data_IF_518011359870
#
_entry.id   IF_518011359870
#
_cell.length_a   1.000
_cell.length_b   1.000
_cell.length_c   1.000
_cell.angle_alpha   90.00
_cell.angle_beta   90.00
_cell.angle_gamma   90.00
#
_symmetry.space_group_name_H-M   'P 1'
#
loop_
_entity.id
_entity.type
_entity.pdbx_description
1 polymer ?
#
# COMPACT_ATOMS: atom_id res chain seq x y z
N UNK A 1 -0.06 -18.94 4.48
CA UNK A 1 -1.82 -18.98 4.43
C UNK A 1 -2.31 -20.32 5.09
N UNK A 2 -2.87 -20.45 5.54
CA UNK A 2 -3.85 -21.01 6.19
C UNK A 2 -5.36 -21.41 6.15
N UNK A 3 -5.82 -22.06 6.12
CA UNK A 3 -7.56 -21.95 5.73
C UNK A 3 -8.05 -21.23 7.04
N UNK A 4 -9.11 -20.50 6.38
CA UNK A 4 -10.00 -19.99 6.67
C UNK A 4 -10.91 -20.25 8.33
N UNK A 5 -10.86 -21.74 8.64
CA UNK A 5 -11.05 -22.12 10.09
C UNK A 5 -10.03 -22.90 10.79
N UNK A 6 -8.56 -22.22 10.11
CA UNK A 6 -7.74 -22.85 11.17
C UNK A 6 -7.74 -22.00 12.92
N UNK A 7 -7.57 -22.92 13.17
CA UNK A 7 -7.94 -22.66 14.84
C UNK A 7 -6.13 -22.87 16.09
N UNK A 8 -5.54 -22.50 16.99
CA UNK A 8 -4.81 -23.32 17.62
C UNK A 8 -3.33 -23.77 16.84
N UNK A 9 -2.64 -24.31 17.19
CA UNK A 9 -1.66 -24.62 16.44
C UNK A 9 -1.70 -25.29 15.08
N UNK A 10 -2.88 -24.50 14.14
CA UNK A 10 -3.17 -25.20 12.59
C UNK A 10 -2.16 -25.31 11.95
N UNK A 11 -1.95 -26.19 11.15
CA UNK A 11 -1.26 -26.44 9.95
C UNK A 11 -1.17 -25.41 9.30
N UNK A 12 -0.09 -24.97 8.59
CA UNK A 12 0.08 -24.08 7.04
C UNK A 12 -1.05 -24.97 6.10
N UNK A 13 -1.23 -24.33 5.32
CA UNK A 13 -1.83 -24.79 3.84
C UNK A 13 -0.83 -24.82 2.77
N UNK A 14 -0.42 -23.89 2.59
CA UNK A 14 0.93 -22.95 1.92
C UNK A 14 1.86 -21.99 2.89
N UNK A 15 2.97 -21.92 2.00
CA UNK A 15 4.32 -21.24 2.60
C UNK A 15 4.96 -20.85 1.89
N UNK A 16 5.35 -19.59 0.88
CA UNK A 16 6.16 -18.48 0.31
C UNK A 16 7.77 -18.73 1.28
N UNK A 17 8.35 -19.47 0.66
CA UNK A 17 9.88 -18.95 1.30
C UNK A 17 10.70 -19.52 1.00
N UNK A 18 12.12 -19.47 1.35
CA UNK A 18 13.32 -19.80 0.27
C UNK A 18 13.88 -18.61 -0.41
N UNK A 19 15.43 -18.61 -0.52
CA UNK A 19 15.86 -17.67 -1.01
C UNK A 19 15.69 -17.15 -2.83
N UNK A 20 15.01 -18.06 -3.27
CA UNK A 20 14.36 -17.91 -4.50
C UNK A 20 13.12 -16.88 -4.68
N UNK A 21 12.56 -17.16 -3.89
CA UNK A 21 11.39 -16.15 -3.73
C UNK A 21 11.78 -14.23 -3.41
N UNK A 22 13.08 -14.21 -3.12
CA UNK A 22 13.65 -12.62 -3.31
C UNK A 22 12.42 -12.04 -1.75
N UNK A 23 12.01 -12.92 -1.02
CA UNK A 23 11.32 -12.43 0.77
C UNK A 23 12.79 -12.05 1.38
N UNK A 24 12.93 -10.71 1.88
CA UNK A 24 13.60 -10.34 2.75
C UNK A 24 13.42 -10.71 4.29
N UNK A 25 13.77 -10.22 5.07
CA UNK A 25 13.50 -10.77 6.77
C UNK A 25 12.94 -9.67 7.18
N UNK A 26 12.56 -9.19 6.79
CA UNK A 26 11.24 -8.45 7.34
C UNK A 26 10.05 -7.74 6.02
N UNK A 27 8.86 -7.90 6.79
CA UNK A 27 7.54 -7.87 5.98
C UNK A 27 6.74 -7.19 6.36
N UNK A 28 6.53 -6.02 6.35
CA UNK A 28 5.47 -5.20 7.19
C UNK A 28 4.30 -4.72 6.54
N UNK A 29 3.89 -5.26 5.10
CA UNK A 29 2.49 -5.46 4.90
C UNK A 29 2.56 -6.44 3.63
N UNK A 30 1.40 -7.08 3.06
CA UNK A 30 0.74 -7.86 2.12
C UNK A 30 -0.59 -7.47 1.68
N UNK A 31 -0.66 -7.45 0.24
CA UNK A 31 -1.68 -7.42 -0.04
C UNK A 31 -2.28 -8.55 -1.04
N UNK A 32 -3.19 -8.92 -1.31
CA UNK A 32 -4.19 -9.91 -1.96
C UNK A 32 -5.02 -8.72 -3.21
N UNK A 33 -4.82 -9.06 -4.52
CA UNK A 33 -5.41 -9.02 -5.76
C UNK A 33 -6.44 -9.77 -6.04
N UNK A 34 -7.60 -10.01 -5.62
CA UNK A 34 -8.90 -10.52 -5.67
C UNK A 34 -8.63 -10.86 -7.08
N UNK A 35 -8.52 -9.42 -8.19
CA UNK A 35 -9.55 -9.30 -9.33
C UNK A 35 -8.32 -10.22 -10.36
N UNK A 36 -7.21 -10.46 -9.69
CA UNK A 36 -5.97 -11.32 -10.52
C UNK A 36 -5.32 -12.75 -10.13
N UNK A 37 -5.67 -13.05 -8.68
CA UNK A 37 -4.99 -13.96 -8.10
C UNK A 37 -3.42 -13.37 -7.72
N UNK A 38 -3.00 -12.64 -7.07
CA UNK A 38 -2.07 -12.09 -7.47
C UNK A 38 -1.84 -11.88 -5.81
N UNK A 39 -0.53 -12.17 -5.10
CA UNK A 39 0.50 -11.53 -3.75
C UNK A 39 1.15 -10.64 -3.91
N UNK A 40 0.84 -9.39 -3.34
CA UNK A 40 2.12 -8.05 -3.86
C UNK A 40 2.34 -7.96 -2.83
N UNK A 41 3.54 -8.29 -2.24
CA UNK A 41 4.57 -7.62 -1.16
C UNK A 41 5.52 -6.55 -1.46
N UNK A 42 5.29 -5.42 -0.60
CA UNK A 42 6.78 -4.49 -0.60
C UNK A 42 7.65 -4.90 0.12
N UNK A 43 9.09 -4.66 -0.42
CA UNK A 43 10.69 -4.78 0.21
C UNK A 43 11.27 -3.70 0.83
N UNK A 44 10.94 -3.66 2.01
CA UNK A 44 11.79 -2.27 1.87
C UNK A 44 13.43 -2.54 2.69
N UNK A 45 13.53 -3.20 2.33
CA UNK A 45 15.34 -2.79 2.44
C UNK A 45 15.75 -2.92 0.66
N UNK A 46 15.01 -4.00 0.06
CA UNK A 46 15.53 -3.83 -0.80
C UNK A 46 14.99 -2.98 -1.94
N UNK A 47 14.28 -2.16 -1.78
CA UNK A 47 13.16 -0.93 -2.57
C UNK A 47 12.52 -1.52 -3.42
N UNK A 48 12.00 -2.42 -3.74
CA UNK A 48 11.29 -2.92 -3.98
C UNK A 48 9.84 -3.48 -4.24
N UNK A 49 9.13 -3.94 -5.37
CA UNK A 49 7.59 -4.74 -5.07
C UNK A 49 7.54 -5.49 -5.82
N UNK A 50 7.56 -6.77 -4.85
CA UNK A 50 7.34 -8.95 -5.32
C UNK A 50 5.82 -8.58 -5.82
N UNK A 51 5.50 -9.26 -6.46
CA UNK A 51 4.49 -10.03 -6.88
C UNK A 51 4.20 -11.45 -7.08
N UNK A 52 3.40 -12.34 -6.89
CA UNK A 52 3.22 -13.95 -6.97
C UNK A 52 2.33 -14.34 -7.27
N UNK A 53 2.07 -15.48 -7.77
CA UNK A 53 0.79 -15.72 -8.27
C UNK A 53 -0.30 -16.23 -7.03
N UNK A 54 -1.57 -16.19 -6.97
CA UNK A 54 -2.22 -16.55 -5.57
C UNK A 54 -1.75 -17.87 -5.26
N UNK A 55 -1.71 -18.91 -6.35
CA UNK A 55 -1.03 -20.30 -5.66
C UNK A 55 -0.29 -20.31 -5.54
N UNK A 56 1.11 -19.40 -5.24
CA UNK A 56 2.16 -19.65 -4.84
C UNK A 56 2.57 -20.12 -3.93
N UNK A 57 4.13 -21.30 -3.55
CA UNK A 57 4.15 -22.15 -2.56
C UNK A 57 5.61 -22.37 -2.51
N UNK A 58 5.62 -22.97 -1.36
CA UNK A 58 7.49 -22.94 -1.21
C UNK A 58 8.43 -21.84 -1.75
N UNK A 59 9.39 -22.63 -2.89
CA UNK A 59 10.34 -21.52 -2.98
C UNK A 59 10.24 -20.64 -4.47
N UNK A 60 8.53 -20.80 -4.61
CA UNK A 60 8.21 -20.44 -5.94
C UNK A 60 8.60 -18.37 -6.20
N UNK A 61 9.60 -18.64 -7.46
CA UNK A 61 9.96 -16.86 -7.54
C UNK A 61 8.84 -15.90 -7.86
N UNK A 62 9.01 -14.61 -7.87
CA UNK A 62 7.67 -14.10 -8.19
C UNK A 62 7.51 -13.31 -9.43
N UNK A 63 6.56 -13.57 -9.60
CA UNK A 63 5.85 -13.15 -11.47
C UNK A 63 6.68 -12.01 -11.88
N UNK A 64 6.71 -10.70 -11.42
CA UNK A 64 6.98 -9.46 -11.56
C UNK A 64 7.72 -9.07 -9.98
N UNK A 65 8.84 -8.57 -10.36
CA UNK A 65 9.48 -7.38 -9.46
C UNK A 65 10.10 -5.94 -10.18
N UNK A 66 9.26 -5.09 -9.18
CA UNK A 66 9.15 -3.22 -9.41
C UNK A 66 10.93 -3.08 -8.68
N UNK A 67 12.05 -2.84 -9.10
CA UNK A 67 13.07 -2.74 -8.19
C UNK A 67 14.20 -1.79 -9.24
N UNK A 68 14.94 -1.04 -9.03
CA UNK A 68 16.07 -0.23 -9.38
C UNK A 68 15.52 1.22 -8.96
N UNK A 69 17.02 2.22 -9.52
CA UNK A 69 17.21 3.57 -8.97
C UNK A 69 16.00 4.19 -10.12
N UNK A 70 15.35 4.35 -11.04
CA UNK A 70 14.21 4.76 -11.72
C UNK A 70 13.46 4.75 -10.78
N UNK A 71 12.78 3.86 -9.93
CA UNK A 71 11.51 3.43 -9.04
C UNK A 71 11.62 4.56 -8.41
N UNK A 72 12.58 5.19 -7.85
CA UNK A 72 12.60 5.64 -6.57
C UNK A 72 12.20 5.29 -5.49
N UNK A 73 11.94 3.72 -5.71
CA UNK A 73 11.15 3.23 -3.96
C UNK A 73 13.01 3.24 -3.11
N UNK A 74 12.32 3.60 -2.14
CA UNK A 74 12.98 3.06 -0.63
C UNK A 74 12.67 3.20 0.30
N UNK A 75 12.89 1.70 1.72
CA UNK A 75 11.76 1.94 2.66
C UNK A 75 10.06 1.83 2.48
N UNK A 76 9.91 1.30 1.65
CA UNK A 76 8.21 1.31 1.39
C UNK A 76 7.86 0.25 1.85
N UNK A 77 7.92 0.24 3.39
CA UNK A 77 7.10 -0.40 4.33
C UNK A 77 5.93 -0.91 4.28
N UNK A 78 5.12 0.06 3.36
CA UNK A 78 3.56 -0.21 3.54
C UNK A 78 3.25 0.37 1.79
N UNK A 79 1.70 -0.28 1.43
CA UNK A 79 1.55 0.20 -0.06
C UNK A 79 -0.06 -0.19 -0.49
N UNK A 80 -0.83 0.53 -0.96
CA UNK A 80 -1.82 -0.08 -1.30
C UNK A 80 -2.27 -0.40 -2.92
N UNK A 81 -3.16 -1.72 -3.31
CA UNK A 81 -3.64 -1.76 -4.36
C UNK A 81 -4.38 -1.45 -4.59
N UNK A 82 -5.18 -0.91 -6.14
CA UNK A 82 -5.85 -0.80 -6.28
C UNK A 82 -6.25 -2.10 -7.77
N UNK A 83 -7.16 -2.94 -6.99
CA UNK A 83 -7.06 -4.15 -8.35
C UNK A 83 -8.32 -3.77 -9.69
N UNK A 84 -8.86 -3.40 -9.32
CA UNK A 84 -10.04 -2.82 -10.40
C UNK A 84 -9.26 -1.78 -11.28
N UNK A 85 -8.22 -1.04 -10.92
CA UNK A 85 -7.48 -0.12 -12.36
C UNK A 85 -5.96 -0.83 -12.58
N UNK A 86 -5.61 -2.04 -11.54
CA UNK A 86 -4.28 -1.97 -12.20
C UNK A 86 -3.21 -1.03 -11.20
N UNK A 87 -3.49 -0.74 -10.36
CA UNK A 87 -2.36 0.13 -9.87
C UNK A 87 -1.62 -0.30 -9.04
N UNK A 88 -0.19 -0.08 -8.21
CA UNK A 88 0.33 -0.29 -6.85
C UNK A 88 0.54 1.26 -6.29
N UNK A 89 0.21 1.72 -5.42
CA UNK A 89 0.70 3.20 -4.73
C UNK A 89 1.38 2.80 -3.79
N UNK A 90 2.72 3.28 -3.80
CA UNK A 90 3.62 2.78 -3.06
C UNK A 90 4.12 4.08 -2.45
N UNK A 91 4.08 4.47 -1.02
CA UNK A 91 4.53 5.65 -0.32
C UNK A 91 6.18 5.34 -0.19
N UNK A 92 7.11 6.41 -0.20
CA UNK A 92 8.13 6.60 -0.79
C UNK A 92 9.19 6.52 0.67
N UNK A 93 9.61 5.53 1.72
CA UNK A 93 9.73 6.12 2.83
C UNK A 93 9.07 5.92 3.76
N UNK A 94 9.76 5.99 4.95
CA UNK A 94 8.38 6.02 6.17
C UNK A 94 7.67 7.47 6.36
N UNK A 95 6.56 8.04 5.82
CA UNK A 95 6.19 9.62 5.95
C UNK A 95 6.90 10.60 5.21
N UNK A 96 7.38 9.70 4.21
CA UNK A 96 7.96 10.55 2.88
C UNK A 96 7.46 11.35 1.96
N UNK A 97 6.39 11.92 2.73
CA UNK A 97 5.69 12.93 1.73
C UNK A 97 5.40 12.63 0.26
N UNK A 98 5.69 11.35 -0.58
CA UNK A 98 5.45 10.75 -1.85
C UNK A 98 4.91 9.43 -1.84
N UNK A 99 3.37 9.80 -2.63
CA UNK A 99 3.47 8.56 -3.08
C UNK A 99 4.00 8.12 -4.18
N UNK A 100 4.33 6.90 -4.75
CA UNK A 100 4.95 6.52 -6.36
C UNK A 100 3.88 5.70 -6.77
N UNK A 101 2.78 6.05 -7.62
CA UNK A 101 2.50 4.63 -8.69
C UNK A 101 2.91 4.10 -9.27
N UNK A 102 2.52 2.88 -9.41
CA UNK A 102 3.33 1.88 -10.67
C UNK A 102 1.81 1.15 -11.44
N UNK A 103 2.06 0.88 -12.22
CA UNK A 103 1.31 -0.18 -13.38
C UNK A 103 1.18 -1.17 -12.47
N UNK A 104 0.42 -1.95 -12.72
CA UNK A 104 0.28 -3.63 -11.76
C UNK A 104 1.23 -5.04 -12.83
N UNK A 105 1.83 -4.23 -14.28
CA UNK A 105 2.46 -5.08 -14.65
C UNK A 105 3.90 -4.79 -15.05
N UNK A 106 4.25 -3.57 -14.43
CA UNK A 106 5.18 -2.83 -14.52
C UNK A 106 6.22 -4.08 -13.84
N UNK A 107 8.09 -4.20 -14.61
CA UNK A 107 8.70 -4.63 -14.33
C UNK A 107 9.94 -4.13 -14.61
N UNK A 108 11.16 -4.71 -13.31
CA UNK A 108 12.58 -4.41 -13.02
C UNK A 108 12.85 -2.57 -13.07
N UNK A 109 13.81 -2.06 -13.68
CA UNK A 109 13.85 -0.25 -13.57
C UNK A 109 13.03 0.58 -13.77
N UNK A 110 11.80 0.72 -13.63
CA UNK A 110 10.77 1.44 -14.29
C UNK A 110 10.54 2.80 -13.56
N UNK A 111 10.37 4.03 -14.28
CA UNK A 111 10.10 5.16 -13.02
C UNK A 111 8.62 4.91 -13.17
N UNK A 112 8.25 5.48 -11.63
CA UNK A 112 6.92 5.49 -11.90
C UNK A 112 5.29 5.78 -13.17
N UNK A 113 4.89 5.44 -12.67
CA UNK A 113 3.30 6.29 -13.99
C UNK A 113 3.31 7.75 -13.93
N UNK A 114 2.88 8.34 -11.74
CA UNK A 114 3.05 9.41 -11.77
C UNK A 114 3.36 8.92 -10.16
N UNK A 115 3.59 10.39 -9.82
CA UNK A 115 4.31 11.17 -8.09
C UNK A 115 2.98 11.91 -7.32
N UNK A 116 2.08 11.57 -6.79
CA UNK A 116 1.38 12.47 -5.94
C UNK A 116 2.53 12.85 -4.59
N UNK A 117 2.74 14.19 -4.23
CA UNK A 117 3.13 14.73 -3.23
C UNK A 117 3.79 15.47 -2.79
N UNK A 118 4.03 16.30 -1.97
CA UNK A 118 4.93 17.77 -1.76
C UNK A 118 4.49 18.54 -0.76
N UNK A 119 4.77 19.41 -0.67
CA UNK A 119 4.54 20.71 0.43
C UNK A 119 2.80 20.95 0.66
N UNK A 120 2.27 21.46 -0.80
CA UNK A 120 0.99 21.34 -0.61
C UNK A 120 0.46 20.24 0.09
N UNK A 121 0.51 18.84 -1.01
CA UNK A 121 -0.69 17.75 -0.52
C UNK A 121 -0.20 17.31 0.69
N UNK A 122 1.10 17.35 1.42
CA UNK A 122 1.05 17.36 2.86
C UNK A 122 0.63 15.79 3.15
N UNK A 123 0.84 14.65 2.48
CA UNK A 123 0.98 14.06 2.68
C UNK A 123 1.99 13.12 3.87
N UNK A 124 1.36 12.38 4.56
CA UNK A 124 2.11 11.85 5.63
C UNK A 124 2.72 10.18 6.03
N UNK A 125 1.70 9.23 5.16
CA UNK A 125 2.10 8.02 5.00
C UNK A 125 1.24 7.04 4.12
N UNK A 126 0.39 6.10 5.41
CA UNK A 126 0.15 5.21 4.75
C UNK A 126 -1.14 5.53 4.06
N UNK A 127 -2.02 5.29 2.45
CA UNK A 127 -2.45 5.31 1.36
C UNK A 127 -3.63 3.60 1.47
N UNK A 128 -4.72 4.31 1.09
CA UNK A 128 -5.86 3.68 1.05
C UNK A 128 -6.52 3.92 -0.48
N UNK A 129 -7.07 2.46 -1.24
CA UNK A 129 -7.81 3.44 -2.52
C UNK A 129 -9.40 2.86 -2.30
N UNK A 130 -9.95 4.07 -2.45
CA UNK A 130 -11.75 3.72 -2.67
C UNK A 130 -11.74 3.63 -4.01
N UNK A 131 -11.63 2.34 -4.89
CA UNK A 131 -11.86 2.40 -6.68
C UNK A 131 -13.36 2.36 -6.82
N UNK A 132 -14.04 2.32 -6.17
CA UNK A 132 -15.62 2.55 -6.50
C UNK A 132 -15.86 3.59 -6.51
N UNK A 133 -15.24 5.00 -5.60
CA UNK A 133 -15.63 6.11 -5.85
C UNK A 133 -14.44 7.05 -6.14
N UNK A 134 -13.42 6.49 -6.86
CA UNK A 134 -11.86 6.89 -7.21
C UNK A 134 -11.36 8.15 -6.53
N UNK A 135 -11.00 7.43 -5.17
CA UNK A 135 -10.68 8.02 -4.25
C UNK A 135 -9.34 7.15 -3.49
N UNK A 136 -8.17 8.19 -3.37
CA UNK A 136 -7.38 8.08 -3.16
C UNK A 136 -7.02 8.48 -1.45
N UNK A 137 -7.16 8.04 -0.44
CA UNK A 137 -7.04 8.34 0.71
C UNK A 137 -6.16 7.95 1.81
N UNK A 138 -5.39 9.35 2.75
CA UNK A 138 -3.80 8.50 2.88
C UNK A 138 -3.72 9.82 4.36
N UNK A 139 -2.98 9.29 5.18
CA UNK A 139 -2.36 9.61 6.18
C UNK A 139 -2.04 11.17 5.89
N UNK A 140 -2.23 12.57 6.37
CA UNK A 140 -1.95 13.70 5.85
C UNK A 140 -1.35 13.92 7.23
N UNK A 141 -0.97 15.39 7.50
CA UNK A 141 0.19 15.69 8.23
C UNK A 141 -1.04 16.19 9.80
N UNK A 142 -1.84 16.32 9.54
CA UNK A 142 -3.08 16.61 10.91
C UNK A 142 -3.84 16.00 10.59
N UNK A 143 -3.91 15.22 9.81
CA UNK A 143 -5.05 14.47 9.90
C UNK A 143 -5.31 13.22 8.65
N UNK A 144 -6.84 12.72 8.15
CA UNK A 144 -6.98 12.27 7.02
C UNK A 144 -7.19 12.97 5.59
N UNK A 145 -6.57 12.81 4.67
CA UNK A 145 -6.82 13.73 3.57
C UNK A 145 -7.27 12.75 2.52
N UNK A 146 -7.92 13.31 0.95
CA UNK A 146 -8.49 12.25 0.42
C UNK A 146 -8.56 13.43 -0.83
N UNK A 147 -8.30 12.99 -2.08
CA UNK A 147 -7.75 12.94 -3.20
C UNK A 147 -8.60 12.35 -4.48
N UNK A 148 -8.04 13.17 -5.62
CA UNK A 148 -9.05 11.75 -6.45
C UNK A 148 -7.49 10.55 -6.77
N UNK A 149 -7.93 9.60 -7.16
CA UNK A 149 -7.20 8.58 -7.46
C UNK A 149 -6.61 8.95 -8.40
N UNK A 150 -6.41 9.52 -9.37
CA UNK A 150 -5.40 9.59 -10.49
C UNK A 150 -4.77 10.75 -10.28
N UNK A 151 -4.33 11.78 -8.81
CA UNK A 151 -4.10 12.88 -8.60
C UNK A 151 -2.23 12.70 -8.74
N UNK A 152 -2.00 13.92 -9.86
CA UNK A 152 -0.49 13.80 -10.22
C UNK A 152 0.18 15.20 -9.42
N UNK A 153 1.70 15.17 -8.81
CA UNK A 153 2.13 16.05 -8.26
C UNK A 153 1.58 16.48 -7.02
N UNK A 154 2.49 17.97 -6.78
CA UNK A 154 1.99 18.40 -5.53
C UNK A 154 0.80 19.33 -5.60
N UNK A 155 -0.51 18.65 -5.21
CA UNK A 155 -1.71 19.49 -5.55
C UNK A 155 -2.17 19.19 -4.07
N UNK A 156 -3.16 20.16 -3.31
CA UNK A 156 -4.25 19.96 -2.21
C UNK A 156 -5.14 19.09 -2.65
N UNK A 157 -5.46 18.01 -1.23
CA UNK A 157 -6.34 17.46 -0.86
C UNK A 157 -7.69 17.84 -1.87
N UNK A 158 -8.63 17.26 -1.93
CA UNK A 158 -10.09 17.72 -1.92
C UNK A 158 -10.78 17.81 -0.91
N UNK A 159 -10.39 16.90 -0.07
CA UNK A 159 -10.92 17.13 1.51
C UNK A 159 -10.08 16.83 2.60
N UNK A 160 -10.16 17.48 3.58
CA UNK A 160 -9.31 16.94 5.20
C UNK A 160 -10.45 16.53 6.00
N UNK A 161 -9.72 15.62 6.92
CA UNK A 161 -10.62 15.59 8.34
C UNK A 161 -9.84 15.58 9.41
N UNK A 162 -9.37 16.69 9.92
CA UNK A 162 -8.37 17.26 10.63
C UNK A 162 -8.64 16.35 12.31
N UNK A 163 -7.68 16.09 12.64
CA UNK A 163 -7.58 16.01 13.89
C UNK A 163 -8.26 17.03 14.92
N UNK A 164 -9.09 16.25 16.09
CA UNK A 164 -10.00 17.42 16.93
C UNK A 164 -10.51 16.60 18.18
N UNK A 165 -11.04 17.13 18.77
CA UNK A 165 -12.31 15.94 19.78
C UNK A 165 -13.35 15.82 19.84
N UNK A 166 -14.01 16.27 18.32
CA UNK A 166 -15.16 15.92 17.65
C UNK A 166 -14.73 14.57 16.58
N UNK A 167 -13.48 14.50 15.65
CA UNK A 167 -13.19 13.74 14.58
C UNK A 167 -12.26 12.66 15.88
N UNK A 168 -11.78 12.83 16.70
CA UNK A 168 -10.90 11.84 17.48
C UNK A 168 -9.67 11.51 16.75
N UNK A 169 -9.19 11.96 15.35
CA UNK A 169 -8.57 12.06 15.10
C UNK A 169 -7.30 12.40 15.03
N UNK A 170 -6.03 11.81 15.43
CA UNK A 170 -4.97 12.49 15.89
C UNK A 170 -3.41 12.28 14.81
N UNK A 171 -2.94 12.75 14.68
CA UNK A 171 -1.48 12.06 13.98
C UNK A 171 -0.91 10.76 14.13
N UNK A 172 -0.50 10.27 12.68
CA UNK A 172 -0.36 8.70 12.50
C UNK A 172 -1.69 7.83 11.87
N UNK A 173 -2.31 8.80 11.70
CA UNK A 173 -3.85 8.02 11.50
C UNK A 173 -3.59 6.46 9.78
N UNK A 174 -3.92 5.33 9.97
CA UNK A 174 -3.66 4.86 8.84
C UNK A 174 -5.34 4.29 8.63
N UNK A 175 -5.83 4.85 7.81
CA UNK A 175 -7.27 4.52 6.27
C UNK A 175 -6.56 3.03 5.73
N UNK A 176 -8.40 3.08 6.13
CA UNK A 176 -8.27 1.94 5.30
C UNK A 176 -9.69 1.69 4.65
N UNK A 177 -10.18 1.32 3.39
CA UNK A 177 -11.05 1.98 3.13
C UNK A 177 -12.15 0.48 3.11
N UNK A 178 -12.99 0.28 3.27
CA UNK A 178 -13.92 -0.59 3.12
C UNK A 178 -14.62 -1.30 1.75
N UNK A 179 -14.42 -2.15 0.69
CA UNK A 179 -15.09 -2.49 -0.36
C UNK A 179 -16.03 -2.47 -0.09
N UNK A 180 -17.11 -1.59 -1.24
CA UNK A 180 -18.64 -2.06 -1.09
C UNK A 180 -19.40 -1.34 -0.31
N UNK A 181 -18.22 -0.13 0.06
CA UNK A 181 -18.80 0.71 0.93
C UNK A 181 -18.53 2.23 0.52
N UNK A 182 -19.48 3.28 1.01
CA UNK A 182 -18.94 4.56 1.03
C UNK A 182 -18.05 5.44 2.64
N UNK A 183 -17.66 3.77 3.30
CA UNK A 183 -16.89 4.09 4.11
C UNK A 183 -15.10 3.72 4.66
N UNK A 184 -14.66 4.31 5.26
CA UNK A 184 -13.09 3.67 5.92
C UNK A 184 -13.28 3.83 7.42
N UNK A 185 -12.16 3.07 7.68
CA UNK A 185 -11.89 2.52 8.71
C UNK A 185 -10.39 3.77 9.45
N UNK A 186 -10.69 4.10 10.54
CA UNK A 186 -8.95 4.95 10.53
C UNK A 186 -8.75 4.13 12.08
N UNK A 187 -7.44 3.85 12.26
CA UNK A 187 -6.57 3.51 13.63
C UNK A 187 -6.40 4.94 13.90
N UNK A 188 -6.70 5.56 14.95
CA UNK A 188 -5.65 6.43 15.74
C UNK A 188 -5.19 6.27 16.88
N UNK A 189 -4.08 7.18 17.28
CA UNK A 189 -3.45 6.63 18.30
C UNK A 189 -4.75 7.76 19.58
N UNK A 190 -4.65 7.41 20.45
CA UNK A 190 -5.68 7.88 21.70
C UNK A 190 -5.47 9.13 22.25
N UNK A 191 -6.18 10.20 22.07
CA UNK A 191 -5.39 10.82 23.00
C UNK A 191 -5.53 10.48 24.26
N UNK A 192 -4.41 10.43 24.94
CA UNK A 192 -4.17 10.40 26.72
C UNK A 192 -3.94 11.87 27.46
#
# INVERSE_FOLDING_TARGET
IFARSANGNAQTARRIEGQGTMLGRTQHSIFYDEFHDEIVIPQPFAGAVLTFAGGANGETPPLRVIQGPKTGLALNDVMTVDPKHGEYFVPRGQGGGMIHVFNRLDVGDVAPKRIVGGPKAGLGGIPTVDYDHNFLIAEGRDGIYIYDRTAEGDIEPLRKITGGPKSGVKSMASPLWIPGTSNFVVTARAFT
#
